data_IF_327847022541
#
_entry.id   IF_327847022541
#
_cell.length_a   1.000
_cell.length_b   1.000
_cell.length_c   1.000
_cell.angle_alpha   90.00
_cell.angle_beta   90.00
_cell.angle_gamma   90.00
#
_symmetry.space_group_name_H-M   'P 1'
#
loop_
_entity.id
_entity.type
_entity.pdbx_description
1 polymer ?
#
# COMPACT_ATOMS: atom_id res chain seq x y z
N UNK A 1 -8.82 4.99 15.23
CA UNK A 1 -9.56 4.73 14.11
C UNK A 1 -11.17 5.35 14.02
N UNK A 2 -11.51 6.12 13.16
CA UNK A 2 -12.40 6.39 12.91
C UNK A 2 -13.34 5.31 11.90
N UNK A 3 -14.98 5.24 11.68
CA UNK A 3 -15.51 4.42 11.01
C UNK A 3 -14.90 4.89 9.33
N UNK A 4 -14.95 6.11 8.96
CA UNK A 4 -14.39 6.71 7.80
C UNK A 4 -13.13 6.08 7.71
N UNK A 5 -11.77 5.74 8.32
CA UNK A 5 -10.50 5.31 7.85
C UNK A 5 -11.11 3.81 7.33
N UNK A 6 -11.89 2.72 8.04
CA UNK A 6 -12.78 1.30 7.44
C UNK A 6 -13.31 1.34 6.51
N UNK A 7 -13.91 1.93 6.29
CA UNK A 7 -15.07 2.39 5.07
C UNK A 7 -13.76 2.69 3.56
N UNK A 8 -12.93 3.36 3.57
CA UNK A 8 -12.04 3.76 2.70
C UNK A 8 -11.14 2.76 2.29
N UNK A 9 -10.68 2.08 3.22
CA UNK A 9 -10.09 0.58 3.08
C UNK A 9 -10.87 -0.28 2.55
N UNK A 10 -11.97 -0.53 2.79
CA UNK A 10 -12.83 -1.47 2.86
C UNK A 10 -13.35 -1.02 1.37
N UNK A 11 -13.33 -0.05 0.85
CA UNK A 11 -13.77 0.61 -0.57
C UNK A 11 -12.74 0.47 -1.64
N UNK A 12 -11.28 0.82 -1.03
CA UNK A 12 -10.06 0.20 -1.95
C UNK A 12 -9.87 -1.17 -2.15
N UNK A 13 -10.14 -2.33 -0.93
CA UNK A 13 -10.32 -3.59 -1.33
C UNK A 13 -11.78 -3.80 -2.35
N UNK A 14 -12.70 -3.02 -2.68
CA UNK A 14 -14.37 -3.78 -3.52
C UNK A 14 -13.86 -3.25 -4.35
N UNK A 15 -12.50 -2.28 -4.41
CA UNK A 15 -12.62 -1.32 -5.97
C UNK A 15 -13.70 -0.15 -6.72
N UNK A 16 -14.65 -0.17 -5.51
CA UNK A 16 -15.62 0.94 -5.24
C UNK A 16 -15.51 2.64 -4.63
N UNK A 17 -15.90 3.33 -5.60
CA UNK A 17 -15.50 4.63 -5.60
C UNK A 17 -16.41 4.70 -4.14
N UNK A 18 -15.78 6.25 -3.42
CA UNK A 18 -15.98 6.54 -1.79
C UNK A 18 -16.64 7.60 -2.24
N UNK A 19 -17.60 8.52 -0.95
CA UNK A 19 -17.88 9.50 -0.61
C UNK A 19 -17.24 10.25 0.09
N UNK A 20 -16.13 9.60 0.22
CA UNK A 20 -15.02 10.21 1.47
C UNK A 20 -13.90 10.52 0.29
N UNK A 21 -14.07 10.84 -0.52
CA UNK A 21 -13.62 11.47 -1.78
C UNK A 21 -14.05 12.73 -2.04
N UNK A 22 -14.87 13.26 -1.48
CA UNK A 22 -15.37 14.49 -1.94
C UNK A 22 -15.14 15.47 -1.04
N UNK A 23 -14.87 16.90 -1.57
CA UNK A 23 -14.02 18.10 -0.75
C UNK A 23 -14.89 18.06 1.16
N UNK A 24 -16.26 18.42 0.86
CA UNK A 24 -16.74 18.01 1.99
C UNK A 24 -16.30 17.50 2.83
N UNK A 25 -16.53 16.31 2.97
CA UNK A 25 -16.21 15.24 3.64
C UNK A 25 -14.63 14.98 3.61
N UNK A 26 -13.51 15.37 3.40
CA UNK A 26 -11.93 15.38 3.92
C UNK A 26 -12.04 16.89 4.51
N UNK A 27 -12.69 17.89 4.45
CA UNK A 27 -12.59 19.36 5.12
C UNK A 27 -13.42 19.54 6.55
N UNK A 28 -14.95 19.45 6.08
CA UNK A 28 -16.09 19.36 7.34
C UNK A 28 -15.34 18.65 8.55
N UNK A 29 -15.44 17.21 8.28
CA UNK A 29 -15.18 16.63 9.76
C UNK A 29 -14.38 16.83 10.47
N UNK A 30 -13.25 17.83 10.29
CA UNK A 30 -12.08 18.41 10.84
C UNK A 30 -12.05 19.92 11.40
N UNK A 31 -13.39 20.10 11.13
CA UNK A 31 -13.10 21.65 11.48
C UNK A 31 -13.20 22.14 12.96
N UNK A 32 -11.94 22.77 13.23
CA UNK A 32 -11.64 22.45 14.68
C UNK A 32 -10.46 21.90 15.57
N UNK A 33 -10.39 20.64 15.33
CA UNK A 33 -9.56 19.61 15.53
C UNK A 33 -8.50 18.89 14.37
N UNK A 34 -7.29 19.16 15.05
CA UNK A 34 -5.84 18.14 14.41
C UNK A 34 -6.27 17.48 13.59
N UNK A 35 -6.39 16.87 12.73
CA UNK A 35 -6.33 16.14 12.02
C UNK A 35 -4.93 15.05 12.32
N UNK A 36 -5.48 13.62 12.75
CA UNK A 36 -4.50 13.10 12.82
C UNK A 36 -3.23 12.41 11.46
N UNK A 37 -2.29 11.91 11.93
CA UNK A 37 -1.54 12.22 10.52
C UNK A 37 -1.73 10.71 9.76
N UNK A 38 -2.09 10.16 9.69
CA UNK A 38 -3.05 8.94 9.32
C UNK A 38 -4.12 9.46 8.59
N UNK A 39 -5.22 10.37 8.98
CA UNK A 39 -6.07 10.85 8.27
C UNK A 39 -5.81 11.57 7.06
N UNK A 40 -4.99 12.54 7.68
CA UNK A 40 -3.55 12.97 6.53
C UNK A 40 -3.16 11.86 5.10
N UNK A 41 -2.72 10.95 5.77
CA UNK A 41 -2.53 10.56 4.42
C UNK A 41 -3.88 9.42 3.44
N UNK A 42 -5.09 9.32 4.39
CA UNK A 42 -6.07 8.68 4.18
C UNK A 42 -7.02 9.79 3.22
N UNK A 43 -7.06 11.06 3.30
CA UNK A 43 -7.19 11.52 2.76
C UNK A 43 -6.41 12.53 1.71
N UNK A 44 -4.96 11.78 1.67
CA UNK A 44 -4.70 12.00 -0.21
C UNK A 44 -4.93 10.58 -0.98
N UNK A 45 -5.38 9.51 -0.28
CA UNK A 45 -5.89 8.22 -0.91
C UNK A 45 -6.74 8.07 -1.19
N UNK A 46 -8.23 8.87 -0.80
CA UNK A 46 -9.44 8.88 -0.81
C UNK A 46 -9.57 8.68 -2.33
N UNK A 47 -9.00 9.28 -3.24
CA UNK A 47 -9.33 8.77 -4.71
C UNK A 47 -9.18 7.53 -5.40
N UNK A 48 -8.21 6.73 -4.83
CA UNK A 48 -7.29 5.24 -4.99
C UNK A 48 -8.83 4.30 -5.13
N UNK A 49 -9.72 4.53 -4.79
CA UNK A 49 -10.89 3.12 -5.23
C UNK A 49 -11.42 3.94 -6.44
N UNK A 50 -11.91 5.35 -6.69
CA UNK A 50 -12.65 5.64 -8.19
C UNK A 50 -11.66 5.24 -9.26
N UNK A 51 -10.37 5.18 -8.94
CA UNK A 51 -9.09 5.01 -10.02
C UNK A 51 -9.05 3.30 -9.80
N UNK A 52 -9.22 2.56 -8.82
CA UNK A 52 -9.65 1.10 -8.89
C UNK A 52 -10.45 0.43 -9.95
N UNK A 53 -11.68 1.02 -10.00
CA UNK A 53 -13.06 0.83 -10.30
C UNK A 53 -12.89 1.24 -11.55
N UNK A 54 -12.58 2.18 -12.29
CA UNK A 54 -12.19 2.61 -14.06
C UNK A 54 -11.61 1.80 -14.13
N UNK A 55 -9.83 1.33 -13.32
CA UNK A 55 -9.05 0.56 -14.20
C UNK A 55 -9.67 -0.73 -14.45
N UNK A 56 -10.21 -1.64 -13.79
CA UNK A 56 -11.24 -2.48 -13.95
C UNK A 56 -12.30 -2.51 -14.72
N UNK A 57 -12.97 -1.51 -15.31
CA UNK A 57 -13.96 -1.22 -16.10
C UNK A 57 -13.01 -1.27 -17.39
N UNK A 58 -11.81 -0.79 -17.73
CA UNK A 58 -11.12 -0.60 -18.90
C UNK A 58 -10.53 -1.97 -19.38
N UNK A 59 -10.16 -2.91 -18.07
CA UNK A 59 -9.60 -3.99 -17.99
C UNK A 59 -10.34 -5.06 -18.60
N UNK A 60 -11.97 -5.04 -18.33
CA UNK A 60 -12.70 -5.94 -18.55
C UNK A 60 -13.97 -5.78 -20.09
N UNK A 61 -13.57 -4.37 -20.59
CA UNK A 61 -14.21 -3.87 -21.72
C UNK A 61 -13.64 -5.14 -22.78
N UNK A 62 -13.87 -6.02 -23.78
CA UNK A 62 -13.69 -6.94 -24.71
C UNK A 62 -13.02 -5.91 -25.84
N UNK A 63 -13.06 -4.92 -26.26
CA UNK A 63 -12.50 -4.09 -27.33
C UNK A 63 -11.44 -3.39 -27.02
N UNK A 64 -10.37 -3.05 -27.81
CA UNK A 64 -9.30 -2.66 -27.27
C UNK A 64 -9.37 -1.18 -27.18
N UNK A 65 -8.90 -0.81 -25.69
CA UNK A 65 -9.05 -0.17 -25.20
C UNK A 65 -8.61 1.54 -25.57
N UNK A 66 -9.13 2.62 -25.67
CA UNK A 66 -9.25 4.11 -25.82
C UNK A 66 -7.57 4.40 -25.33
N UNK A 67 -6.90 4.36 -25.88
CA UNK A 67 -5.06 5.08 -25.74
C UNK A 67 -5.53 6.78 -24.71
N UNK A 68 -6.59 7.19 -25.16
CA UNK A 68 -6.47 8.57 -24.53
C UNK A 68 -7.22 8.21 -22.82
N UNK A 69 -8.08 7.57 -22.53
CA UNK A 69 -8.69 6.86 -21.73
C UNK A 69 -7.73 6.25 -20.92
N UNK A 70 -6.78 5.45 -21.45
CA UNK A 70 -5.82 4.99 -20.84
C UNK A 70 -4.55 5.78 -20.24
N UNK A 71 -3.96 6.95 -21.02
CA UNK A 71 -3.16 7.60 -20.68
C UNK A 71 -3.36 8.70 -19.74
N UNK A 72 -5.13 9.17 -19.27
CA UNK A 72 -5.29 10.03 -18.63
C UNK A 72 -6.19 9.32 -17.12
N UNK A 73 -6.15 8.22 -17.27
CA UNK A 73 -6.06 7.23 -16.30
C UNK A 73 -4.21 6.48 -15.50
N UNK A 74 -3.28 6.54 -16.49
CA UNK A 74 -1.98 6.66 -15.46
C UNK A 74 -1.72 7.82 -15.34
N UNK A 75 -2.09 8.91 -15.55
CA UNK A 75 -2.02 10.62 -15.16
C UNK A 75 -2.73 10.63 -13.75
N UNK A 76 -3.82 10.29 -13.80
CA UNK A 76 -4.50 10.18 -11.89
C UNK A 76 -3.80 9.86 -11.23
N UNK A 77 -3.33 8.44 -11.31
CA UNK A 77 -2.83 7.55 -10.70
C UNK A 77 -1.13 8.41 -10.65
N UNK A 78 -0.22 8.66 -11.54
CA UNK A 78 0.18 9.55 -10.87
C UNK A 78 0.60 10.63 -9.46
N UNK A 79 -0.82 11.49 -10.07
CA UNK A 79 -1.23 12.47 -9.33
C UNK A 79 -1.91 11.98 -7.67
N UNK A 80 -2.03 10.85 -7.65
CA UNK A 80 -2.08 10.16 -6.55
C UNK A 80 -0.39 9.46 -5.68
N UNK A 81 0.07 9.15 -6.18
CA UNK A 81 1.58 8.76 -5.69
C UNK A 81 2.11 10.09 -5.70
N UNK A 82 2.20 11.42 -6.16
CA UNK A 82 2.92 12.39 -6.01
C UNK A 82 2.10 13.22 -4.58
N UNK A 83 0.75 13.04 -4.14
CA UNK A 83 0.29 13.53 -3.03
C UNK A 83 0.67 12.29 -1.65
N UNK A 84 0.83 11.16 -2.17
CA UNK A 84 1.21 10.18 -1.13
C UNK A 84 2.86 10.35 -0.87
N UNK A 85 3.48 11.01 -2.14
CA UNK A 85 5.10 11.36 -1.28
C UNK A 85 5.38 12.83 -0.60
N UNK A 86 4.11 13.63 -1.02
CA UNK A 86 4.24 15.02 -0.77
C UNK A 86 4.15 14.45 0.97
N UNK A 87 3.00 14.03 1.51
CA UNK A 87 2.86 13.61 2.71
C UNK A 87 4.08 12.98 3.27
N UNK A 88 4.78 11.70 2.80
CA UNK A 88 5.76 11.20 3.32
C UNK A 88 7.22 12.62 3.55
N UNK A 89 7.29 13.44 3.19
CA UNK A 89 8.14 14.32 2.59
C UNK A 89 7.93 15.46 3.82
N UNK A 90 6.69 15.50 4.05
CA UNK A 90 5.77 16.61 4.84
C UNK A 90 5.66 15.93 6.39
N UNK A 91 5.47 14.60 6.32
CA UNK A 91 5.85 13.70 7.83
C UNK A 91 6.90 13.97 8.16
N UNK A 92 8.17 13.45 7.22
CA UNK A 92 9.40 13.41 7.59
C UNK A 92 10.29 14.87 7.77
N UNK A 93 9.66 16.00 7.64
CA UNK A 93 10.00 17.25 8.02
C UNK A 93 9.41 17.97 8.95
N UNK A 94 8.55 17.13 9.47
CA UNK A 94 7.50 17.53 10.84
C UNK A 94 7.93 17.03 12.41
N UNK A 95 9.13 15.80 11.81
CA UNK A 95 9.78 14.95 12.97
C UNK A 95 11.35 15.25 12.85
N UNK A 96 11.87 15.58 14.15
CA UNK A 96 13.52 15.64 14.77
C UNK A 96 14.15 14.38 14.87
N UNK A 97 13.66 13.35 14.54
CA UNK A 97 13.93 12.00 14.52
C UNK A 97 14.12 11.02 13.29
N UNK A 98 14.34 9.68 13.51
CA UNK A 98 13.61 8.80 12.22
C UNK A 98 12.48 8.41 12.39
N UNK A 99 11.73 8.16 11.23
CA UNK A 99 10.52 7.83 11.62
C UNK A 99 10.06 6.24 11.64
N UNK A 100 11.46 5.55 11.16
CA UNK A 100 11.62 4.38 12.06
C UNK A 100 12.99 3.64 11.66
N UNK A 101 13.33 2.55 12.84
CA UNK A 101 14.70 1.97 12.35
C UNK A 101 14.60 0.72 12.60
N UNK A 102 15.76 0.12 12.08
CA UNK A 102 16.26 -1.66 12.24
C UNK A 102 16.48 -1.84 13.70
N UNK A 103 15.59 -2.78 14.51
CA UNK A 103 16.58 -3.44 15.83
C UNK A 103 16.17 -4.68 15.22
N UNK A 104 17.71 -5.48 15.50
CA UNK A 104 18.05 -6.78 15.80
C UNK A 104 17.78 -7.10 17.26
N UNK A 105 16.42 -7.38 17.59
CA UNK A 105 16.17 -7.77 19.21
C UNK A 105 16.18 -9.32 19.43
N UNK A 106 17.09 -9.71 20.01
CA UNK A 106 16.76 -11.08 19.85
C UNK A 106 16.20 -11.70 21.26
N UNK A 107 15.29 -10.85 21.89
CA UNK A 107 14.57 -11.61 22.64
C UNK A 107 12.92 -11.05 23.12
N UNK A 108 12.70 -10.62 22.11
CA UNK A 108 11.17 -10.00 21.93
C UNK A 108 10.45 -10.39 20.17
N UNK A 109 9.64 -11.07 20.31
CA UNK A 109 8.51 -11.04 19.51
C UNK A 109 8.35 -11.30 18.19
N UNK A 110 9.62 -11.38 17.88
CA UNK A 110 10.18 -10.67 16.47
C UNK A 110 10.64 -12.59 15.48
N UNK A 111 10.12 -12.59 14.73
CA UNK A 111 10.42 -13.86 13.44
C UNK A 111 12.07 -14.70 13.53
N UNK A 112 12.16 -15.63 14.45
CA UNK A 112 13.52 -16.01 14.18
C UNK A 112 14.28 -15.47 12.82
N UNK A 113 15.24 -14.64 12.70
CA UNK A 113 15.94 -14.08 11.49
C UNK A 113 15.25 -12.84 10.36
N UNK A 114 14.29 -12.62 11.21
CA UNK A 114 13.52 -11.37 10.39
C UNK A 114 14.06 -9.80 11.10
N UNK A 115 14.40 -8.76 10.07
CA UNK A 115 14.84 -7.66 10.82
C UNK A 115 13.31 -6.40 11.54
N UNK A 116 13.13 -6.65 12.52
CA UNK A 116 12.26 -6.17 12.85
C UNK A 116 12.89 -4.44 12.97
N UNK A 117 11.77 -3.78 12.00
CA UNK A 117 11.49 -2.33 12.05
C UNK A 117 10.85 -2.14 13.64
N UNK A 118 11.10 -0.78 13.95
CA UNK A 118 10.60 -0.07 14.69
C UNK A 118 10.42 1.31 14.58
N UNK A 119 9.36 1.85 15.34
CA UNK A 119 8.81 2.99 15.56
C UNK A 119 8.64 3.64 16.44
N UNK A 120 8.41 5.19 16.26
CA UNK A 120 8.27 6.07 17.35
C UNK A 120 7.39 6.28 18.16
N UNK A 121 6.17 5.59 17.32
CA UNK A 121 4.40 5.36 18.31
C UNK A 121 4.08 4.58 16.93
N UNK A 122 2.60 3.88 17.33
CA UNK A 122 2.72 3.19 16.83
C UNK A 122 1.32 3.86 15.49
N UNK A 123 0.65 5.48 15.36
CA UNK A 123 0.85 6.07 14.71
C UNK A 123 1.69 5.88 13.43
N UNK A 124 2.90 6.49 14.05
CA UNK A 124 3.72 6.30 12.74
C UNK A 124 3.67 5.15 11.93
N UNK A 125 3.56 3.91 12.89
CA UNK A 125 3.91 2.53 12.25
C UNK A 125 2.72 2.40 11.36
N UNK A 126 1.49 2.66 11.76
CA UNK A 126 0.26 2.48 11.00
C UNK A 126 0.40 3.15 10.00
N UNK A 127 0.79 4.28 9.65
CA UNK A 127 0.53 5.33 8.76
C UNK A 127 1.46 4.95 7.55
N UNK A 128 2.95 4.82 8.07
CA UNK A 128 4.14 4.27 7.19
C UNK A 128 3.45 2.84 6.17
N UNK A 129 3.20 1.75 7.35
CA UNK A 129 2.74 0.63 6.66
C UNK A 129 1.35 1.32 5.94
N UNK A 130 0.72 1.89 5.65
CA UNK A 130 -0.61 1.96 5.12
C UNK A 130 -0.28 2.83 3.83
N UNK A 131 0.96 3.83 3.99
CA UNK A 131 1.39 4.66 2.68
C UNK A 131 2.46 3.69 1.83
N UNK A 132 3.38 2.36 2.50
CA UNK A 132 3.75 1.78 1.25
C UNK A 132 2.64 0.50 0.63
N UNK A 133 1.74 0.33 1.37
CA UNK A 133 0.76 -0.16 0.81
C UNK A 133 0.12 0.26 -0.14
N UNK A 134 -0.44 1.54 0.13
CA UNK A 134 -0.54 2.20 -0.78
C UNK A 134 0.28 2.88 -2.59
N UNK A 135 1.30 2.47 -1.96
CA UNK A 135 2.12 3.04 -3.11
C UNK A 135 2.27 1.72 -3.79
N UNK A 136 2.88 0.52 -3.07
CA UNK A 136 2.78 -0.70 -4.06
C UNK A 136 1.36 -0.86 -5.01
N UNK A 137 0.34 -0.63 -4.18
CA UNK A 137 -1.08 -0.51 -5.49
C UNK A 137 -1.21 0.62 -6.24
N UNK A 138 -0.59 1.82 -6.15
CA UNK A 138 -0.38 3.06 -7.21
C UNK A 138 0.53 2.38 -8.25
N UNK A 139 1.61 1.86 -8.14
CA UNK A 139 2.60 1.59 -8.92
C UNK A 139 2.22 -0.07 -9.74
N UNK A 140 1.72 -0.63 -8.58
CA UNK A 140 1.28 -2.36 -9.81
C UNK A 140 0.52 -1.64 -10.68
N UNK A 141 -0.65 -0.72 -10.43
CA UNK A 141 -1.30 -0.07 -11.41
C UNK A 141 -1.27 0.61 -12.48
N UNK A 142 -0.07 1.27 -12.44
CA UNK A 142 0.94 2.21 -13.58
C UNK A 142 1.22 1.30 -14.12
N UNK A 143 2.18 0.33 -13.88
CA UNK A 143 2.86 -0.80 -14.74
C UNK A 143 1.98 -1.73 -15.21
N UNK A 144 0.85 -2.04 -14.73
CA UNK A 144 -0.29 -2.55 -16.03
C UNK A 144 -0.63 -1.82 -16.93
N UNK A 145 -1.21 -0.23 -16.70
CA UNK A 145 -1.46 0.46 -17.69
C UNK A 145 -0.38 0.53 -18.71
N UNK A 146 0.78 0.42 -18.38
CA UNK A 146 2.03 1.21 -19.12
C UNK A 146 1.90 -0.04 -20.24
N UNK A 147 2.06 -1.51 -19.39
CA UNK A 147 1.65 -2.88 -20.54
C UNK A 147 0.57 -2.67 -21.51
N UNK A 148 -0.78 -2.12 -21.15
CA UNK A 148 -1.96 -2.19 -22.01
C UNK A 148 -1.64 -1.18 -23.02
N UNK A 149 -1.06 -0.29 -22.91
CA UNK A 149 -0.86 1.11 -23.84
C UNK A 149 0.30 0.01 -24.60
N UNK A 150 1.20 -0.46 -24.27
CA UNK A 150 2.23 -0.82 -25.17
C UNK A 150 1.62 -2.16 -26.43
N UNK A 151 0.97 -3.14 -25.52
CA UNK A 151 0.06 -3.63 -26.09
C UNK A 151 -0.81 -3.18 -27.29
N UNK A 152 -1.54 -1.64 -27.00
CA UNK A 152 -2.46 -1.48 -27.78
C UNK A 152 -1.84 -0.85 -29.18
N UNK A 153 -0.36 -0.39 -28.81
CA UNK A 153 0.13 0.45 -29.90
C UNK A 153 1.07 -0.17 -31.13
N UNK A 154 0.57 -1.62 -31.22
CA UNK A 154 1.38 -2.67 -31.81
C UNK A 154 3.05 -2.69 -31.41
N UNK A 155 3.20 -3.80 -30.92
CA UNK A 155 4.76 -4.08 -30.63
C UNK A 155 5.74 -3.40 -31.27
N UNK A 156 6.56 -2.33 -30.79
CA UNK A 156 7.81 -1.94 -31.10
C UNK A 156 8.48 -0.65 -30.35
N UNK A 157 8.87 -1.50 -29.14
CA UNK A 157 9.98 -1.43 -28.65
C UNK A 157 9.85 -2.10 -27.38
N UNK A 158 10.73 -3.08 -26.97
CA UNK A 158 11.09 -3.33 -25.93
C UNK A 158 12.36 -2.90 -25.04
N UNK A 159 12.10 -1.37 -24.67
CA UNK A 159 12.67 -0.74 -24.05
C UNK A 159 12.08 -0.74 -22.58
N UNK A 160 12.79 -1.71 -22.16
CA UNK A 160 13.15 -1.69 -20.71
C UNK A 160 13.10 -0.25 -20.51
N UNK A 161 12.10 0.53 -20.17
CA UNK A 161 11.85 2.14 -19.63
C UNK A 161 12.03 2.00 -18.04
N UNK A 162 13.42 1.93 -17.93
CA UNK A 162 13.80 1.99 -16.66
C UNK A 162 13.90 3.97 -17.25
N UNK A 163 13.14 4.23 -17.28
CA UNK A 163 13.60 6.53 -16.98
C UNK A 163 12.14 6.68 -16.08
N UNK A 164 12.66 6.59 -14.78
CA UNK A 164 12.49 7.26 -14.00
C UNK A 164 13.60 7.78 -13.50
N UNK A 165 14.05 8.64 -13.88
CA UNK A 165 15.75 9.19 -13.07
C UNK A 165 15.63 10.39 -12.83
N UNK A 166 15.50 10.24 -11.17
CA UNK A 166 16.57 11.20 -10.17
C UNK A 166 15.59 12.10 -9.76
N UNK A 167 16.05 11.78 -8.12
CA UNK A 167 16.07 12.70 -7.05
C UNK A 167 15.76 11.87 -5.57
N UNK A 168 15.46 11.05 -5.45
CA UNK A 168 15.54 10.24 -4.05
C UNK A 168 15.20 8.41 -4.25
N UNK A 169 15.99 7.70 -3.79
CA UNK A 169 16.25 6.56 -4.24
C UNK A 169 15.02 5.91 -3.84
N UNK A 170 14.16 5.64 -4.35
CA UNK A 170 12.73 4.84 -4.50
C UNK A 170 12.99 3.45 -4.26
N UNK A 171 12.38 3.01 -3.24
CA UNK A 171 12.31 1.87 -2.45
C UNK A 171 11.52 0.81 -4.28
N UNK A 172 12.52 -0.62 -3.89
CA UNK A 172 11.34 -1.32 -5.11
C UNK A 172 10.07 -1.96 -4.40
N UNK A 173 8.79 -2.36 -5.37
CA UNK A 173 7.90 -2.81 -4.42
C UNK A 173 7.94 -4.23 -3.54
N UNK A 174 9.57 -5.04 -3.90
CA UNK A 174 9.71 -5.80 -3.07
C UNK A 174 10.30 -5.08 -1.68
N UNK A 175 11.06 -3.98 -1.64
CA UNK A 175 11.69 -3.46 -0.35
C UNK A 175 10.47 -2.92 0.56
N UNK A 176 9.44 -2.30 -0.44
CA UNK A 176 8.27 -1.97 0.61
C UNK A 176 7.55 -2.43 1.02
N UNK A 177 7.22 -4.34 0.39
CA UNK A 177 7.00 -5.07 1.19
C UNK A 177 7.45 -6.03 2.25
N UNK A 178 8.76 -5.93 2.22
CA UNK A 178 9.72 -6.49 3.14
C UNK A 178 9.60 -5.39 4.47
N UNK A 179 9.67 -4.19 3.94
CA UNK A 179 9.24 -2.64 5.39
C UNK A 179 7.80 -2.96 6.01
N UNK A 180 6.67 -3.58 4.85
CA UNK A 180 5.64 -3.89 5.85
C UNK A 180 5.80 -4.93 6.40
N UNK A 181 6.55 -6.04 5.90
CA UNK A 181 6.28 -7.20 6.85
C UNK A 181 7.34 -7.27 8.10
N UNK A 182 8.61 -6.38 7.75
CA UNK A 182 8.78 -6.00 9.10
C UNK A 182 8.36 -5.44 10.34
N UNK A 183 7.44 -4.87 9.60
CA UNK A 183 6.78 -3.43 11.01
C UNK A 183 5.71 -4.85 11.50
N UNK A 184 5.33 -6.00 11.04
CA UNK A 184 4.59 -6.76 11.93
C UNK A 184 4.36 -7.09 12.90
N UNK A 185 5.94 -7.29 13.42
CA UNK A 185 6.43 -7.72 14.69
C UNK A 185 6.12 -6.73 15.70
N UNK A 186 6.46 -4.99 15.58
CA UNK A 186 5.96 -4.12 15.72
C UNK A 186 4.73 -3.70 16.37
N UNK A 187 3.61 -4.06 14.84
CA UNK A 187 2.44 -3.69 15.00
C UNK A 187 1.71 -4.76 15.75
N UNK A 188 2.08 -5.93 15.95
CA UNK A 188 1.54 -7.30 16.52
C UNK A 188 1.59 -7.32 18.52
N UNK A 189 2.86 -6.24 19.00
CA UNK A 189 3.29 -6.02 20.36
C UNK A 189 1.56 -5.94 20.93
N UNK A 190 1.23 -6.70 22.26
CA UNK A 190 0.62 -7.12 22.71
C UNK A 190 0.15 -5.68 23.59
N UNK A 191 0.52 -4.78 24.01
CA UNK A 191 0.46 -3.46 23.94
C UNK A 191 -0.35 -2.74 22.99
N UNK A 192 -0.31 -3.22 21.44
CA UNK A 192 -1.44 -2.17 20.97
C UNK A 192 -2.77 -2.98 20.77
N UNK A 193 -2.80 -4.02 21.09
CA UNK A 193 -4.27 -5.41 21.12
C UNK A 193 -5.00 -5.40 19.86
N UNK A 194 -5.98 -4.91 19.37
CA UNK A 194 -6.50 -4.65 18.42
C UNK A 194 -6.25 -3.50 17.25
N UNK A 195 -5.80 -2.45 17.60
CA UNK A 195 -5.52 -1.25 16.86
C UNK A 195 -4.45 -2.03 16.28
N UNK A 196 -3.37 -3.13 16.06
CA UNK A 196 -2.09 -3.19 15.45
C UNK A 196 -2.57 -4.27 14.47
N UNK A 197 -3.74 -5.20 14.63
CA UNK A 197 -4.70 -5.94 14.04
C UNK A 197 -5.05 -5.39 12.79
N UNK A 198 -5.72 -4.12 13.11
CA UNK A 198 -6.59 -3.80 12.30
C UNK A 198 -5.29 -3.12 11.62
N UNK A 199 -4.56 -2.35 11.53
CA UNK A 199 -3.38 -2.09 10.03
C UNK A 199 -2.88 -2.75 9.52
N UNK A 200 -3.06 -4.26 10.09
CA UNK A 200 -2.29 -5.45 9.05
C UNK A 200 -3.32 -5.94 8.08
N UNK A 201 -4.35 -5.64 8.17
CA UNK A 201 -5.46 -6.07 7.71
C UNK A 201 -5.40 -6.06 5.75
N UNK A 202 -5.07 -4.96 5.49
CA UNK A 202 -5.30 -4.29 4.48
C UNK A 202 -3.61 -4.15 3.66
N UNK A 203 -2.64 -4.00 4.54
CA UNK A 203 -1.66 -3.54 4.45
C UNK A 203 -0.64 -5.17 4.34
N UNK A 204 -0.60 -6.40 4.89
CA UNK A 204 -0.14 -7.49 4.67
C UNK A 204 -0.46 -8.23 3.78
N UNK A 205 -1.66 -8.14 3.03
CA UNK A 205 -1.84 -9.11 2.08
C UNK A 205 -1.51 -8.27 0.69
N UNK A 206 -1.18 -7.08 0.70
CA UNK A 206 -0.73 -6.06 -0.17
C UNK A 206 0.63 -6.40 -0.25
N UNK A 207 1.34 -6.65 0.40
CA UNK A 207 2.92 -7.36 0.61
C UNK A 207 3.14 -8.62 0.01
N UNK A 208 2.35 -9.42 0.48
CA UNK A 208 2.24 -11.10 0.40
C UNK A 208 2.02 -11.33 -1.09
N UNK A 209 0.97 -10.12 -1.62
CA UNK A 209 0.84 -10.38 -2.81
C UNK A 209 1.84 -10.41 -3.72
N UNK A 210 2.71 -8.82 -3.41
CA UNK A 210 3.62 -8.62 -3.98
C UNK A 210 4.95 -9.57 -4.41
N UNK A 211 5.15 -10.27 -3.17
CA UNK A 211 5.90 -11.95 -2.88
C UNK A 211 5.38 -12.90 -4.11
N UNK A 212 4.09 -13.21 -4.28
CA UNK A 212 3.49 -14.09 -5.46
C UNK A 212 3.75 -13.60 -6.56
N UNK A 213 3.64 -12.18 -6.98
CA UNK A 213 4.14 -12.12 -8.41
C UNK A 213 5.08 -12.21 -8.70
N UNK A 214 5.94 -12.10 -7.88
CA UNK A 214 7.62 -12.20 -8.24
C UNK A 214 8.25 -13.77 -8.41
N UNK A 215 7.71 -13.77 -9.80
CA UNK A 215 8.25 -15.59 -10.77
C UNK A 215 9.10 -16.25 -10.13
N UNK A 216 10.57 -15.48 -9.79
CA UNK A 216 11.58 -16.08 -8.68
C UNK A 216 11.42 -15.87 -7.18
N UNK A 217 10.36 -16.12 -6.31
CA UNK A 217 10.52 -16.19 -5.04
C UNK A 217 11.65 -16.80 -4.23
N UNK A 218 12.41 -15.80 -3.90
CA UNK A 218 13.31 -16.14 -3.38
C UNK A 218 13.17 -16.95 -1.70
N UNK A 219 14.10 -18.50 -1.70
CA UNK A 219 13.08 -19.24 -0.42
C UNK A 219 13.04 -18.41 0.98
N UNK A 220 13.75 -17.25 1.28
CA UNK A 220 13.82 -16.70 2.24
C UNK A 220 12.53 -15.96 2.37
N UNK A 221 11.56 -15.39 1.29
CA UNK A 221 10.55 -14.39 1.70
C UNK A 221 9.29 -15.26 1.12
N UNK A 222 9.23 -16.72 0.65
CA UNK A 222 8.43 -17.20 0.68
C UNK A 222 8.41 -17.90 2.39
N UNK A 223 9.13 -18.01 2.76
CA UNK A 223 9.82 -18.74 4.40
C UNK A 223 8.94 -17.70 5.08
N UNK A 224 9.49 -16.30 5.06
CA UNK A 224 8.86 -15.44 5.70
C UNK A 224 7.30 -14.89 5.54
N UNK A 225 7.28 -15.52 4.28
CA UNK A 225 5.55 -15.03 4.30
C UNK A 225 4.26 -16.36 4.62
N UNK A 226 4.99 -17.49 4.65
CA UNK A 226 4.47 -18.84 5.66
C UNK A 226 4.59 -18.23 7.27
N UNK A 227 5.93 -17.59 7.88
CA UNK A 227 6.00 -17.53 9.12
C UNK A 227 5.08 -16.30 9.46
N UNK A 228 4.61 -15.14 9.07
CA UNK A 228 3.43 -14.23 8.97
C UNK A 228 2.33 -14.68 8.92
N UNK A 229 1.81 -15.42 8.38
CA UNK A 229 0.81 -16.14 8.09
C UNK A 229 0.00 -17.13 9.26
N UNK A 230 1.43 -17.93 10.10
CA UNK A 230 1.21 -18.62 10.98
C UNK A 230 0.82 -17.78 12.69
N UNK A 231 2.00 -16.74 12.53
CA UNK A 231 1.93 -16.12 13.67
C UNK A 231 0.29 -15.08 13.30
N UNK A 232 -0.48 -15.14 12.54
CA UNK A 232 -1.77 -14.21 12.51
C UNK A 232 -2.58 -15.30 12.72
N UNK A 233 -2.48 -17.07 12.37
CA UNK A 233 -3.15 -17.63 12.61
C UNK A 233 -2.99 -18.18 14.21
N UNK A 234 -1.67 -17.72 14.97
CA UNK A 234 -2.25 -18.22 16.51
C UNK A 234 -2.76 -17.36 17.25
N UNK A 235 -2.84 -15.69 16.55
CA UNK A 235 -3.48 -15.07 16.98
C UNK A 235 -5.29 -14.76 16.87
N UNK A 236 -5.60 -15.78 16.65
CA UNK A 236 -6.74 -15.97 15.99
C UNK A 236 -7.43 -15.15 14.68
N UNK A 237 -6.53 -14.33 13.86
CA UNK A 237 -6.69 -13.48 12.80
C UNK A 237 -6.25 -14.15 11.00
N UNK A 238 -7.49 -14.67 10.67
CA UNK A 238 -8.14 -15.09 9.48
C UNK A 238 -7.81 -14.27 8.69
N UNK A 239 -7.04 -14.11 7.44
CA UNK A 239 -7.15 -13.55 6.15
C UNK A 239 -8.49 -14.67 5.44
N UNK A 240 -9.39 -13.50 4.92
CA UNK A 240 -9.97 -15.11 3.58
C UNK A 240 -9.36 -15.09 2.42
N UNK A 241 -9.59 -16.12 2.24
CA UNK A 241 -8.62 -16.51 0.79
C UNK A 241 -8.92 -15.52 -0.18
N UNK A 242 -10.00 -14.99 -0.57
CA UNK A 242 -10.54 -14.07 -1.25
C UNK A 242 -9.86 -12.99 -1.28
N UNK A 243 -9.28 -12.39 0.11
CA UNK A 243 -8.57 -11.38 0.54
C UNK A 243 -7.52 -11.54 -0.98
N UNK A 244 -6.63 -13.06 -1.13
CA UNK A 244 -5.39 -13.17 -1.25
C UNK A 244 -6.00 -13.31 -2.99
N UNK A 245 -6.74 -13.43 -3.47
CA UNK A 245 -6.84 -14.61 -4.92
C UNK A 245 -7.72 -13.37 -5.62
N UNK A 246 -7.97 -12.19 -5.00
CA UNK A 246 -8.67 -11.06 -6.19
C UNK A 246 -7.10 -10.45 -7.07
N UNK A 247 -7.26 -10.71 -7.95
CA UNK A 247 -6.25 -10.70 -9.20
C UNK A 247 -6.25 -8.86 -9.55
N UNK A 248 -5.34 -8.51 -8.63
CA UNK A 248 -4.79 -7.62 -9.45
C UNK A 248 -4.10 -7.62 -10.64
N UNK A 249 -4.10 -7.29 -12.38
CA UNK A 249 -3.37 -7.66 -12.71
C UNK A 249 -2.17 -7.54 -12.77
#
# INVERSE_FOLDING_TARGET
>A
MCLADTDLLSSILHRHGTFLAREEWITEPFQGQPVSIIQQLLNRACGLPALLERFYKINHISSLPDLVTVNQLEEDFHAVLSRLREWEQAFKSQVSHPLFWSRSDPETWSLPGANALWFPNMMAATSLTHYWAFEIVVRTHVSALHQIASTAKGHNSRTHTNVYTEASAEYSLLVLADMICDSTSYLLQPVFKYHGLWSAFFTLPTALRVFRQEQVLSSSRARRSQRIAKLLASRDVYFPENYLVQKIP
#
